data_IF_319525065441
#
_entry.id   IF_319525065441
#
_cell.length_a   1.000
_cell.length_b   1.000
_cell.length_c   1.000
_cell.angle_alpha   90.00
_cell.angle_beta   90.00
_cell.angle_gamma   90.00
#
_symmetry.space_group_name_H-M   'P 1'
#
loop_
_entity.id
_entity.type
_entity.pdbx_description
1 polymer ?
#
# COMPACT_ATOMS: atom_id res chain seq x y z
N UNK A 1 7.22 12.07 -40.37
CA UNK A 1 8.61 11.75 -40.34
C UNK A 1 8.99 12.19 -39.43
N UNK A 2 9.10 11.40 -38.30
CA UNK A 2 10.00 12.13 -37.33
C UNK A 2 10.89 10.35 -36.71
N UNK A 3 11.04 9.07 -37.64
CA UNK A 3 11.64 8.51 -37.34
C UNK A 3 13.14 7.68 -38.01
N UNK A 4 13.27 8.47 -38.40
CA UNK A 4 14.70 8.45 -39.04
C UNK A 4 16.11 9.12 -38.35
N UNK A 5 16.17 9.05 -37.45
CA UNK A 5 17.04 9.23 -36.75
C UNK A 5 17.14 8.73 -35.01
N UNK A 6 16.54 7.30 -35.05
CA UNK A 6 16.53 6.56 -33.98
C UNK A 6 17.69 5.69 -33.79
N UNK A 7 18.69 5.06 -32.81
CA UNK A 7 19.78 4.00 -33.06
C UNK A 7 19.10 2.58 -32.96
N UNK A 8 18.98 2.03 -33.86
CA UNK A 8 19.10 0.47 -33.35
C UNK A 8 18.95 -0.19 -32.08
N UNK A 9 18.12 -0.15 -31.24
CA UNK A 9 18.33 -1.08 -30.24
C UNK A 9 19.38 -2.28 -30.15
N UNK A 10 19.33 -3.13 -30.65
CA UNK A 10 21.10 -3.80 -30.84
C UNK A 10 22.16 -3.20 -31.24
N UNK A 11 22.05 -1.92 -31.74
CA UNK A 11 23.27 -1.38 -32.14
C UNK A 11 23.98 -0.22 -30.41
N UNK A 12 22.86 0.12 -29.72
CA UNK A 12 22.51 0.73 -28.40
C UNK A 12 23.20 -0.01 -27.52
N UNK A 13 22.48 -1.31 -27.70
CA UNK A 13 23.15 -2.41 -26.59
C UNK A 13 24.52 -3.07 -27.08
N UNK A 14 25.17 -2.33 -28.02
CA UNK A 14 26.48 -3.22 -29.21
C UNK A 14 26.30 -4.89 -29.46
N UNK A 15 25.03 -5.59 -29.57
CA UNK A 15 25.44 -6.76 -29.74
C UNK A 15 24.16 -6.88 -31.59
N UNK A 16 24.53 -8.29 -31.63
CA UNK A 16 23.90 -8.73 -32.64
C UNK A 16 22.39 -8.98 -32.85
N UNK A 17 21.94 -8.71 -33.96
CA UNK A 17 20.15 -8.90 -34.03
C UNK A 17 19.73 -10.08 -33.48
N UNK A 18 20.53 -11.33 -33.69
CA UNK A 18 20.33 -12.52 -33.46
C UNK A 18 20.52 -13.28 -31.88
N UNK A 19 21.63 -12.05 -31.11
CA UNK A 19 21.98 -12.45 -29.48
C UNK A 19 20.98 -13.07 -28.66
N UNK A 20 21.12 -13.71 -27.84
CA UNK A 20 20.65 -14.56 -26.93
C UNK A 20 20.49 -13.73 -26.06
N UNK A 21 19.56 -13.82 -24.98
CA UNK A 21 18.98 -13.05 -23.88
C UNK A 21 19.80 -12.76 -22.27
N UNK A 22 20.79 -13.94 -22.82
CA UNK A 22 21.92 -13.61 -21.86
C UNK A 22 23.19 -12.48 -22.32
N UNK A 23 23.31 -12.61 -23.44
CA UNK A 23 24.33 -11.53 -24.40
C UNK A 23 23.61 -10.30 -24.08
N UNK A 24 22.73 -9.97 -24.27
CA UNK A 24 21.57 -9.09 -24.12
C UNK A 24 21.57 -8.46 -22.87
N UNK A 25 21.35 -8.98 -22.18
CA UNK A 25 21.85 -8.82 -20.81
C UNK A 25 23.10 -8.41 -19.95
N UNK A 26 23.90 -9.34 -20.35
CA UNK A 26 25.63 -8.97 -19.99
C UNK A 26 25.69 -7.73 -20.72
N UNK A 27 25.74 -7.66 -22.30
CA UNK A 27 25.67 -6.14 -22.55
C UNK A 27 24.73 -4.84 -22.36
N UNK A 28 23.89 -4.74 -21.43
CA UNK A 28 23.29 -3.82 -20.70
C UNK A 28 23.79 -3.97 -19.60
N UNK A 29 24.37 -4.88 -18.67
CA UNK A 29 25.15 -4.73 -17.05
C UNK A 29 26.03 -3.97 -17.42
N UNK A 30 27.47 -4.17 -18.37
CA UNK A 30 28.60 -3.25 -19.07
C UNK A 30 28.16 -2.23 -19.26
N UNK A 31 26.96 -1.88 -20.16
CA UNK A 31 26.94 -0.37 -20.74
C UNK A 31 26.10 0.77 -19.39
N UNK A 32 25.57 -0.13 -18.31
CA UNK A 32 24.51 0.52 -17.39
C UNK A 32 25.87 0.81 -16.64
N UNK A 33 26.63 -0.02 -15.94
CA UNK A 33 27.39 0.48 -15.32
C UNK A 33 28.80 1.18 -15.60
N UNK A 34 28.87 1.38 -16.93
CA UNK A 34 29.61 2.45 -17.41
C UNK A 34 29.09 3.99 -17.59
N UNK A 35 27.75 4.33 -17.28
CA UNK A 35 27.01 5.16 -17.60
C UNK A 35 25.78 5.33 -16.57
N UNK A 36 26.03 4.75 -15.67
CA UNK A 36 25.80 5.48 -14.33
C UNK A 36 25.82 6.66 -13.88
N UNK A 37 24.56 7.37 -13.44
CA UNK A 37 24.67 8.47 -12.69
C UNK A 37 25.28 8.96 -11.17
N UNK A 38 25.72 7.27 -11.02
CA UNK A 38 26.35 7.81 -9.40
C UNK A 38 28.05 7.67 -9.95
N UNK A 39 28.56 6.93 -11.20
CA UNK A 39 29.75 6.83 -11.51
C UNK A 39 30.37 7.71 -12.64
N UNK A 40 29.10 8.59 -12.76
CA UNK A 40 29.71 10.21 -14.23
C UNK A 40 28.49 11.35 -13.44
N UNK A 41 28.83 11.94 -12.06
CA UNK A 41 27.49 13.17 -11.71
C UNK A 41 27.88 14.17 -12.56
N UNK A 42 26.77 14.65 -12.83
CA UNK A 42 26.96 15.94 -14.09
C UNK A 42 26.95 15.72 -15.64
N UNK A 43 27.31 14.41 -15.98
CA UNK A 43 27.45 14.46 -17.09
C UNK A 43 26.14 14.14 -17.52
N UNK A 44 25.49 14.96 -18.64
CA UNK A 44 24.46 15.01 -19.88
C UNK A 44 24.92 13.86 -20.88
N UNK A 45 25.96 14.09 -21.61
CA UNK A 45 25.79 12.54 -22.81
C UNK A 45 26.07 11.68 -21.88
N UNK A 46 26.56 11.20 -20.46
CA UNK A 46 26.05 9.89 -19.95
C UNK A 46 24.47 9.44 -19.82
N UNK A 47 23.96 10.35 -18.91
CA UNK A 47 22.76 10.43 -18.83
C UNK A 47 21.58 10.11 -20.11
N UNK A 48 21.87 10.62 -20.91
CA UNK A 48 20.84 10.37 -22.30
C UNK A 48 21.64 9.18 -22.83
N UNK A 49 23.02 9.11 -22.85
CA UNK A 49 23.22 7.24 -22.96
C UNK A 49 22.44 6.32 -21.99
N UNK A 50 22.49 6.80 -20.91
CA UNK A 50 22.07 5.67 -20.03
C UNK A 50 20.55 5.37 -20.31
N UNK A 51 19.84 6.31 -20.36
CA UNK A 51 18.23 6.43 -20.85
C UNK A 51 17.63 5.63 -22.59
N UNK A 52 18.99 5.69 -23.54
CA UNK A 52 19.08 4.58 -24.26
C UNK A 52 19.24 3.66 -24.39
N UNK A 53 19.84 3.03 -23.28
CA UNK A 53 20.58 1.89 -23.09
C UNK A 53 19.17 1.15 -22.26
N UNK A 54 18.46 1.98 -21.06
CA UNK A 54 17.60 1.56 -20.83
C UNK A 54 16.57 0.78 -21.46
N UNK A 55 15.76 1.97 -22.16
CA UNK A 55 15.13 1.90 -23.28
C UNK A 55 14.64 0.48 -24.51
N UNK A 56 16.59 0.15 -24.84
CA UNK A 56 17.06 -1.22 -25.47
C UNK A 56 16.67 -2.18 -24.92
N UNK A 57 17.10 -1.96 -23.34
CA UNK A 57 16.80 -2.92 -22.68
C UNK A 57 15.06 -3.76 -22.37
N UNK A 58 14.78 -2.75 -22.03
CA UNK A 58 13.13 -3.34 -21.94
C UNK A 58 12.78 -3.38 -22.68
N UNK A 59 12.98 -3.23 -23.95
CA UNK A 59 12.50 -3.55 -25.10
C UNK A 59 13.09 -4.92 -25.39
N UNK A 60 14.53 -5.42 -25.21
CA UNK A 60 14.98 -6.53 -26.30
C UNK A 60 14.67 -8.07 -24.97
N UNK A 61 15.08 -7.46 -23.86
CA UNK A 61 14.56 -8.28 -22.38
C UNK A 61 13.41 -9.42 -22.85
N UNK A 62 12.53 -8.52 -23.24
CA UNK A 62 11.04 -8.63 -22.96
C UNK A 62 10.86 -10.01 -24.69
N UNK A 63 10.35 -11.26 -24.42
CA UNK A 63 10.15 -11.55 -25.79
C UNK A 63 8.77 -11.48 -26.88
N UNK A 64 8.47 -11.08 -26.23
CA UNK A 64 7.23 -10.35 -26.68
C UNK A 64 7.66 -9.06 -27.48
N UNK A 65 8.15 -7.92 -26.68
CA UNK A 65 8.43 -6.61 -27.45
C UNK A 65 9.77 -6.87 -28.22
N UNK A 66 10.71 -7.63 -28.48
CA UNK A 66 11.84 -7.87 -29.07
C UNK A 66 11.01 -8.40 -30.31
N UNK A 67 9.91 -9.40 -30.47
CA UNK A 67 9.12 -10.20 -31.27
C UNK A 67 8.37 -9.11 -32.32
N UNK A 68 7.75 -8.01 -31.32
CA UNK A 68 7.16 -6.99 -31.95
C UNK A 68 8.44 -6.01 -32.81
N UNK A 69 9.28 -5.56 -32.22
CA UNK A 69 10.30 -4.86 -32.14
C UNK A 69 11.11 -5.51 -33.89
N UNK A 70 11.31 -6.78 -33.79
CA UNK A 70 11.89 -7.26 -34.94
C UNK A 70 11.14 -7.40 -36.63
N UNK A 71 9.72 -7.12 -35.97
CA UNK A 71 8.57 -7.10 -36.83
C UNK A 71 8.15 -6.19 -37.86
N UNK A 72 8.35 -5.02 -36.83
CA UNK A 72 7.74 -3.93 -37.23
C UNK A 72 8.81 -2.57 -36.74
N UNK A 73 9.75 -2.52 -36.25
CA UNK A 73 11.19 -1.76 -35.67
C UNK A 73 10.18 -1.02 -34.80
N UNK A 74 10.91 0.37 -34.07
CA UNK A 74 10.46 0.91 -33.64
C UNK A 74 8.88 1.61 -33.76
N UNK A 75 8.45 1.40 -34.61
CA UNK A 75 6.69 1.58 -34.53
C UNK A 75 6.19 0.37 -33.41
N UNK A 76 6.45 -0.86 -33.59
CA UNK A 76 5.97 -2.07 -32.92
C UNK A 76 6.13 -1.60 -31.52
N UNK A 77 6.60 -1.22 -30.75
CA UNK A 77 6.74 -0.56 -29.14
C UNK A 77 6.89 0.59 -28.83
N UNK A 78 6.25 1.57 -29.66
CA UNK A 78 5.22 2.68 -29.80
C UNK A 78 4.13 2.25 -28.15
N UNK A 79 4.10 3.25 -27.61
CA UNK A 79 2.62 2.81 -26.70
C UNK A 79 1.58 3.26 -27.52
N UNK A 80 1.56 4.18 -28.63
CA UNK A 80 0.39 4.51 -29.39
C UNK A 80 0.55 3.33 -30.50
N UNK A 81 0.91 2.37 -30.74
CA UNK A 81 1.31 0.80 -31.84
C UNK A 81 -0.34 0.60 -31.47
N UNK A 82 -0.97 0.71 -32.61
CA UNK A 82 -2.37 -0.44 -32.39
C UNK A 82 -2.38 -0.68 -33.99
N UNK A 83 -2.07 -1.96 -33.93
CA UNK A 83 -2.39 -2.82 -35.54
C UNK A 83 -3.07 -2.51 -35.98
N UNK A 84 -4.92 -2.19 -35.45
CA UNK A 84 -6.11 -2.17 -35.56
C UNK A 84 -6.70 -1.21 -36.02
N UNK A 85 -5.63 0.48 -35.64
CA UNK A 85 -6.26 2.07 -36.46
C UNK A 85 -6.22 1.70 -37.99
N UNK A 86 -6.69 1.67 -38.76
CA UNK A 86 -6.73 2.48 -39.80
C UNK A 86 -7.08 4.08 -39.72
N UNK A 87 -6.40 4.64 -40.61
CA UNK A 87 -6.42 6.15 -41.05
C UNK A 87 -7.50 6.92 -40.38
N UNK A 88 -6.70 8.11 -39.57
CA UNK A 88 -7.27 9.05 -39.00
C UNK A 88 -7.05 9.51 -37.66
N UNK A 89 -6.20 10.75 -37.65
CA UNK A 89 -6.43 11.97 -37.17
C UNK A 89 -6.70 12.41 -35.42
N UNK A 90 -4.98 12.72 -35.14
CA UNK A 90 -5.11 13.82 -33.92
C UNK A 90 -6.14 14.36 -33.00
N UNK A 91 -5.50 14.48 -31.88
CA UNK A 91 -5.90 15.17 -31.06
C UNK A 91 -5.36 15.25 -29.20
N UNK A 92 -4.41 15.25 -28.58
CA UNK A 92 -3.93 16.00 -27.38
C UNK A 92 -4.85 15.38 -25.85
N UNK A 93 -3.77 15.40 -25.51
CA UNK A 93 -4.39 15.80 -23.53
C UNK A 93 -3.45 15.03 -22.77
N UNK A 94 -2.13 15.50 -22.05
CA UNK A 94 -1.57 14.88 -21.57
C UNK A 94 -1.92 14.86 -19.96
N UNK A 95 -1.61 13.67 -19.15
CA UNK A 95 -0.78 13.61 -17.61
C UNK A 95 -0.75 12.36 -17.50
N UNK A 96 0.84 12.09 -16.79
CA UNK A 96 1.26 11.97 -15.48
C UNK A 96 0.92 10.72 -14.92
N UNK A 97 1.32 9.83 -14.82
CA UNK A 97 1.48 8.68 -13.76
C UNK A 97 1.71 7.16 -14.37
N UNK A 98 3.42 7.02 -14.32
CA UNK A 98 3.92 5.97 -14.25
C UNK A 98 3.33 5.00 -12.84
N UNK A 99 2.78 3.88 -12.96
CA UNK A 99 2.26 3.03 -11.76
C UNK A 99 1.08 2.81 -11.80
N UNK A 100 0.41 1.90 -13.01
CA UNK A 100 -0.41 1.13 -12.99
C UNK A 100 -0.96 0.24 -14.73
N UNK A 101 0.43 -0.09 -14.84
CA UNK A 101 0.72 -0.82 -16.62
C UNK A 101 0.71 -2.19 -16.29
N UNK A 102 0.79 -3.13 -14.90
CA UNK A 102 0.31 -4.21 -14.93
C UNK A 102 -0.30 -5.04 -15.32
N UNK A 103 -1.54 -4.83 -14.41
CA UNK A 103 -3.05 -4.96 -14.18
C UNK A 103 -4.02 -4.88 -15.59
N UNK A 104 -3.73 -3.76 -16.62
CA UNK A 104 -4.08 -3.54 -17.66
C UNK A 104 -3.84 -4.52 -18.99
N UNK A 105 -1.99 -4.86 -18.54
CA UNK A 105 -1.78 -5.68 -19.81
C UNK A 105 -1.95 -7.31 -19.63
N UNK A 106 -2.43 -7.65 -18.28
CA UNK A 106 -3.02 -9.35 -18.64
C UNK A 106 -4.38 -9.47 -18.91
N UNK A 107 -4.81 -8.45 -18.63
CA UNK A 107 -6.27 -8.81 -19.12
C UNK A 107 -7.07 -8.64 -20.92
N UNK A 108 -5.61 -7.89 -21.72
CA UNK A 108 -5.73 -7.71 -23.00
C UNK A 108 -5.12 -8.14 -24.09
N UNK A 109 -3.93 -8.93 -23.83
CA UNK A 109 -3.62 -9.71 -24.58
C UNK A 109 -3.31 -11.13 -24.32
N UNK A 110 -4.69 -11.55 -23.69
CA UNK A 110 -4.75 -13.19 -23.76
C UNK A 110 -5.69 -13.96 -24.85
N UNK A 111 -5.22 -13.65 -25.60
CA UNK A 111 -5.57 -14.69 -27.27
C UNK A 111 -5.69 -15.62 -27.03
N UNK A 112 -6.54 -16.08 -25.89
CA UNK A 112 -6.91 -17.56 -26.05
C UNK A 112 -8.29 -17.90 -25.54
N UNK A 113 -9.39 -18.04 -26.43
CA UNK A 113 -10.75 -18.09 -26.04
C UNK A 113 -11.31 -18.78 -25.13
N UNK A 114 -10.95 -17.34 -24.18
CA UNK A 114 -11.85 -17.22 -22.80
C UNK A 114 -13.17 -16.49 -23.78
N UNK A 115 -14.29 -17.14 -24.01
CA UNK A 115 -15.58 -16.99 -23.68
C UNK A 115 -15.79 -16.63 -22.43
N UNK A 116 -15.75 -15.60 -22.07
CA UNK A 116 -15.80 -15.15 -20.71
C UNK A 116 -17.97 -15.09 -20.57
N UNK A 117 -17.89 -16.48 -20.79
CA UNK A 117 -19.68 -16.83 -20.25
C UNK A 117 -19.52 -16.54 -19.06
N UNK A 118 -19.66 -15.29 -18.26
CA UNK A 118 -19.73 -15.58 -16.95
C UNK A 118 -20.22 -16.53 -15.78
N UNK A 119 -19.02 -17.64 -15.57
CA UNK A 119 -19.17 -18.72 -14.87
C UNK A 119 -20.05 -18.42 -14.16
N UNK A 120 -21.38 -19.03 -14.28
CA UNK A 120 -22.22 -19.11 -12.99
C UNK A 120 -21.79 -20.14 -11.86
N UNK A 121 -21.20 -19.93 -11.35
CA UNK A 121 -20.51 -20.68 -10.41
C UNK A 121 -20.53 -20.18 -9.32
N UNK A 122 -20.60 -20.57 -8.09
CA UNK A 122 -20.04 -20.37 -6.95
C UNK A 122 -19.11 -18.44 -6.71
N UNK A 123 -19.59 -17.66 -6.59
CA UNK A 123 -18.70 -16.12 -6.29
C UNK A 123 -18.60 -16.11 -5.31
N UNK A 124 -17.21 -15.78 -4.47
CA UNK A 124 -16.72 -15.67 -3.47
C UNK A 124 -17.65 -14.11 -2.75
N UNK A 125 -18.14 -13.59 -1.89
CA UNK A 125 -18.68 -12.27 -2.17
C UNK A 125 -17.51 -11.23 -1.28
N UNK A 126 -17.58 -9.95 -1.86
CA UNK A 126 -17.22 -8.97 -1.72
C UNK A 126 -16.34 -8.86 -0.56
N UNK A 127 -15.40 -8.30 -0.02
CA UNK A 127 -15.24 -7.81 1.05
C UNK A 127 -15.68 -6.81 1.73
N UNK A 128 -15.75 -6.48 2.67
CA UNK A 128 -16.05 -5.00 4.03
C UNK A 128 -14.87 -4.43 4.30
N UNK A 129 -14.85 -3.07 4.32
CA UNK A 129 -13.40 -2.43 5.28
C UNK A 129 -14.20 -1.71 5.95
N UNK A 130 -13.99 -2.09 7.50
CA UNK A 130 -14.53 -1.34 8.20
C UNK A 130 -13.56 -0.65 9.14
N UNK A 131 -13.43 0.96 9.65
CA UNK A 131 -12.36 1.34 10.45
C UNK A 131 -12.63 1.26 12.12
N UNK A 132 -11.58 1.14 12.89
CA UNK A 132 -11.57 1.24 14.27
C UNK A 132 -10.84 2.01 14.71
N UNK A 133 -11.25 3.20 15.71
CA UNK A 133 -10.05 3.81 16.56
C UNK A 133 -9.66 3.01 18.09
N UNK A 134 -7.88 2.66 18.04
CA UNK A 134 -7.72 2.30 19.64
C UNK A 134 -7.40 3.55 20.30
N UNK A 135 -6.79 2.97 21.61
CA UNK A 135 -5.46 3.84 22.04
C UNK A 135 -4.01 3.16 21.82
N UNK A 136 -2.96 4.12 22.25
CA UNK A 136 -1.69 3.70 22.15
C UNK A 136 -1.66 2.16 22.78
N UNK A 137 -1.85 2.22 23.55
CA UNK A 137 -1.83 0.93 25.08
C UNK A 137 -2.56 -0.14 23.86
N UNK A 138 -4.00 0.13 23.93
CA UNK A 138 -4.48 -1.28 23.30
C UNK A 138 -3.63 -1.36 21.97
N UNK A 139 -3.00 -0.55 21.34
CA UNK A 139 -2.76 -1.07 20.37
C UNK A 139 -1.00 -1.90 20.12
N UNK A 140 -0.66 -1.70 21.73
CA UNK A 140 0.92 -2.08 22.05
C UNK A 140 0.23 -3.82 23.02
N UNK A 141 -0.92 -3.47 23.86
CA UNK A 141 -1.34 -4.64 24.27
C UNK A 141 -2.26 -6.03 23.99
N UNK A 142 -2.64 -5.40 22.61
CA UNK A 142 -3.86 -6.19 21.91
C UNK A 142 -5.26 -5.63 22.79
N UNK A 143 -6.61 -5.92 22.78
CA UNK A 143 -7.53 -5.68 23.01
C UNK A 143 -8.95 -6.26 22.34
N UNK A 144 -9.80 -6.55 23.15
CA UNK A 144 -10.66 -7.21 22.32
C UNK A 144 -12.19 -5.63 21.69
N UNK A 145 -12.33 -5.51 20.99
CA UNK A 145 -13.45 -4.34 20.53
C UNK A 145 -14.34 -4.74 19.78
N UNK A 146 -15.39 -4.11 20.23
CA UNK A 146 -16.94 -4.66 19.35
C UNK A 146 -16.95 -3.59 18.58
N UNK A 147 -17.65 -4.25 16.93
CA UNK A 147 -17.80 -3.31 15.60
C UNK A 147 -18.85 -3.49 15.60
N UNK A 148 -19.35 -2.51 14.59
CA UNK A 148 -20.57 -2.66 14.11
C UNK A 148 -20.39 -2.17 12.89
N UNK A 149 -20.60 -2.77 11.90
CA UNK A 149 -20.41 -2.76 10.38
C UNK A 149 -21.77 -3.19 9.72
N UNK A 150 -21.80 -2.57 8.06
CA UNK A 150 -22.99 -3.30 7.01
C UNK A 150 -22.65 -4.00 6.26
N UNK A 151 -23.69 -5.36 6.23
CA UNK A 151 -23.14 -6.15 5.22
C UNK A 151 -24.16 -6.85 4.43
N UNK A 152 -23.98 -7.09 3.55
CA UNK A 152 -24.91 -7.70 2.66
C UNK A 152 -24.96 -9.36 2.71
N UNK A 153 -26.01 -9.84 3.29
CA UNK A 153 -26.42 -10.97 3.66
C UNK A 153 -27.21 -11.38 3.18
N UNK A 154 -27.26 -12.66 2.37
CA UNK A 154 -28.49 -13.79 1.93
C UNK A 154 -29.55 -13.87 2.33
N UNK A 155 -30.61 -13.31 1.89
CA UNK A 155 -32.08 -13.66 2.09
C UNK A 155 -32.36 -14.40 2.94
N UNK A 156 -32.65 -14.08 4.39
CA UNK A 156 -33.19 -15.29 5.07
C UNK A 156 -34.79 -15.83 4.64
N UNK A 157 -35.68 -15.10 3.84
CA UNK A 157 -36.96 -15.82 3.66
C UNK A 157 -36.74 -16.64 2.53
N UNK A 158 -35.91 -16.02 1.15
CA UNK A 158 -36.02 -17.00 0.00
C UNK A 158 -34.11 -17.26 -0.12
N UNK A 159 -33.79 -17.58 0.81
CA UNK A 159 -32.48 -18.20 0.82
C UNK A 159 -31.62 -18.37 -0.85
N UNK A 160 -31.41 -16.77 -1.09
CA UNK A 160 -31.01 -16.48 -2.37
C UNK A 160 -31.98 -16.45 -3.63
N UNK A 161 -32.70 -16.94 -3.67
CA UNK A 161 -33.47 -17.51 -4.70
C UNK A 161 -33.90 -16.36 -5.39
N UNK A 162 -34.60 -15.13 -4.48
CA UNK A 162 -35.31 -14.16 -5.39
C UNK A 162 -36.64 -13.80 -4.98
N UNK A 163 -37.16 -15.05 -4.81
CA UNK A 163 -38.60 -15.35 -5.18
C UNK A 163 -39.25 -16.15 -3.90
N UNK A 164 -40.48 -15.98 -3.50
CA UNK A 164 -41.24 -15.91 -2.71
C UNK A 164 -41.63 -17.24 -1.75
N UNK A 165 -41.43 -17.48 -0.35
CA UNK A 165 -41.42 -18.89 -0.10
C UNK A 165 -42.32 -19.42 -0.79
N UNK A 166 -41.94 -20.87 -1.05
CA UNK A 166 -42.46 -22.08 -1.61
C UNK A 166 -42.56 -21.80 -3.36
N UNK A 167 -42.21 -20.34 -4.04
CA UNK A 167 -42.64 -20.29 -5.57
C UNK A 167 -40.93 -20.66 -5.63
N UNK A 168 -40.31 -21.06 -6.63
CA UNK A 168 -39.39 -21.60 -7.14
C UNK A 168 -38.85 -20.48 -9.00
N UNK A 169 -38.17 -19.63 -8.98
CA UNK A 169 -37.64 -19.22 -10.04
C UNK A 169 -37.86 -20.09 -11.28
N UNK A 170 -38.74 -19.52 -12.45
CA UNK A 170 -38.90 -20.34 -13.35
C UNK A 170 -37.67 -20.18 -14.63
N UNK A 171 -37.15 -21.61 -15.18
CA UNK A 171 -36.43 -20.92 -16.03
C UNK A 171 -36.94 -20.11 -17.67
N UNK A 172 -36.11 -19.11 -17.49
CA UNK A 172 -36.78 -18.23 -18.94
C UNK A 172 -37.04 -19.12 -20.23
N UNK A 173 -38.11 -18.88 -21.13
CA UNK A 173 -38.97 -19.27 -22.14
C UNK A 173 -38.17 -18.87 -23.35
N UNK A 174 -37.19 -17.32 -23.33
CA UNK A 174 -36.85 -17.13 -24.68
C UNK A 174 -35.53 -17.54 -24.47
N UNK A 175 -34.50 -17.81 -23.65
CA UNK A 175 -33.27 -17.83 -23.43
C UNK A 175 -32.87 -19.70 -23.25
N UNK A 176 -33.80 -20.48 -22.85
CA UNK A 176 -34.19 -21.89 -22.41
C UNK A 176 -33.02 -22.47 -21.29
N UNK A 177 -33.16 -20.89 -20.50
CA UNK A 177 -32.17 -20.71 -19.01
C UNK A 177 -30.46 -19.98 -19.25
N UNK A 178 -29.90 -19.74 -20.54
CA UNK A 178 -28.85 -19.59 -20.53
C UNK A 178 -28.56 -18.02 -20.69
N UNK A 179 -29.44 -17.38 -20.04
CA UNK A 179 -29.60 -16.00 -20.17
C UNK A 179 -28.85 -14.65 -21.47
N UNK A 180 -28.74 -15.54 -22.54
CA UNK A 180 -27.81 -14.74 -23.48
C UNK A 180 -28.40 -15.36 -24.56
N UNK A 181 -28.61 -14.83 -25.51
CA UNK A 181 -29.44 -14.56 -26.98
C UNK A 181 -28.32 -14.25 -27.92
N UNK A 182 -28.54 -15.06 -29.16
CA UNK A 182 -27.93 -14.31 -30.34
C UNK A 182 -28.26 -14.07 -31.23
N UNK A 183 -27.07 -12.62 -31.32
CA UNK A 183 -28.28 -11.77 -32.74
C UNK A 183 -27.13 -11.88 -33.33
N UNK A 184 -27.28 -12.25 -34.74
CA UNK A 184 -26.53 -12.06 -35.50
C UNK A 184 -26.48 -10.94 -36.72
N UNK A 185 -25.95 -9.97 -36.51
CA UNK A 185 -26.02 -8.56 -37.16
C UNK A 185 -24.95 -9.04 -38.37
N UNK A 186 -25.00 -8.71 -39.30
CA UNK A 186 -24.86 -8.42 -41.06
C UNK A 186 -24.44 -7.28 -41.25
N UNK A 187 -22.79 -7.49 -41.24
CA UNK A 187 -22.09 -5.72 -41.83
C UNK A 187 -21.62 -6.04 -42.64
N UNK A 188 -21.37 -5.44 -44.05
CA UNK A 188 -21.05 -5.98 -45.35
C UNK A 188 -20.91 -7.45 -45.79
N UNK A 189 -21.50 -8.25 -45.75
CA UNK A 189 -21.54 -9.57 -45.88
C UNK A 189 -20.96 -10.14 -45.36
N UNK A 190 -20.54 -10.18 -43.63
CA UNK A 190 -19.76 -10.52 -42.82
C UNK A 190 -20.62 -10.71 -41.29
N UNK A 191 -21.00 -12.06 -41.35
CA UNK A 191 -21.83 -12.34 -40.51
C UNK A 191 -21.21 -12.38 -39.29
N UNK A 192 -21.78 -11.03 -38.03
CA UNK A 192 -20.89 -11.12 -36.51
C UNK A 192 -22.13 -11.47 -35.78
N UNK A 193 -21.79 -12.29 -35.28
CA UNK A 193 -22.67 -12.92 -34.12
C UNK A 193 -22.16 -12.74 -32.98
N UNK A 194 -23.05 -11.47 -32.30
CA UNK A 194 -22.74 -11.36 -30.96
C UNK A 194 -24.05 -11.72 -29.72
N UNK A 195 -23.03 -12.13 -28.71
CA UNK A 195 -24.06 -12.38 -27.42
C UNK A 195 -24.65 -11.45 -26.66
N UNK A 196 -25.76 -11.53 -26.45
CA UNK A 196 -26.73 -9.99 -26.16
C UNK A 196 -27.28 -10.80 -24.65
N UNK A 197 -27.19 -10.33 -23.42
CA UNK A 197 -27.88 -10.81 -22.56
C UNK A 197 -29.67 -10.58 -22.95
N UNK A 198 -30.06 -11.59 -22.57
CA UNK A 198 -31.59 -12.39 -22.54
C UNK A 198 -32.65 -10.93 -22.53
N UNK A 199 -33.38 -10.21 -23.17
CA UNK A 199 -34.01 -9.44 -22.53
C UNK A 199 -35.19 -9.47 -21.87
N UNK A 200 -35.28 -10.42 -22.09
CA UNK A 200 -36.53 -11.32 -21.37
C UNK A 200 -36.47 -11.33 -19.55
N UNK A 201 -35.02 -11.98 -19.41
CA UNK A 201 -34.68 -12.13 -17.88
C UNK A 201 -33.40 -11.25 -17.90
N UNK A 202 -33.10 -10.40 -18.36
CA UNK A 202 -31.84 -9.12 -18.08
C UNK A 202 -30.53 -10.08 -18.06
N UNK A 203 -30.34 -11.77 -18.30
CA UNK A 203 -29.29 -12.22 -18.13
C UNK A 203 -29.03 -13.09 -17.05
N UNK A 204 -30.44 -13.58 -16.54
CA UNK A 204 -30.35 -14.15 -15.30
C UNK A 204 -30.89 -15.88 -15.10
N UNK A 205 -31.30 -15.92 -17.01
CA UNK A 205 -31.60 -17.27 -16.97
C UNK A 205 -32.85 -17.63 -16.44
N UNK A 206 -33.69 -16.78 -15.39
CA UNK A 206 -34.79 -17.35 -14.54
C UNK A 206 -35.44 -16.38 -14.63
N UNK A 207 -36.85 -16.64 -14.50
CA UNK A 207 -37.59 -15.56 -14.74
C UNK A 207 -38.38 -15.45 -13.21
N UNK A 208 -38.59 -14.48 -12.58
CA UNK A 208 -39.21 -14.74 -10.81
C UNK A 208 -40.68 -14.47 -11.35
N UNK A 209 -41.43 -14.96 -10.95
CA UNK A 209 -42.64 -14.68 -11.08
C UNK A 209 -43.59 -13.94 -10.15
N UNK A 210 -42.85 -14.45 -8.39
CA UNK A 210 -43.69 -13.76 -7.91
C UNK A 210 -42.35 -13.24 -6.67
N UNK A 211 -41.69 -12.10 -6.55
CA UNK A 211 -40.62 -11.72 -6.33
C UNK A 211 -40.73 -11.50 -4.30
N UNK A 212 -39.85 -11.86 -4.10
CA UNK A 212 -39.60 -11.89 -2.69
C UNK A 212 -40.10 -10.36 -1.37
N UNK A 213 -40.80 -10.57 -1.14
CA UNK A 213 -40.71 -9.14 0.18
C UNK A 213 -40.27 -8.49 0.30
N UNK A 214 -39.18 -9.30 1.16
CA UNK A 214 -38.03 -8.96 2.02
C UNK A 214 -37.14 -8.70 1.30
N UNK A 215 -36.99 -9.25 0.03
CA UNK A 215 -35.22 -8.53 -1.03
C UNK A 215 -35.78 -7.88 -2.28
N UNK A 216 -37.24 -7.93 -2.25
CA UNK A 216 -38.04 -7.70 -3.61
C UNK A 216 -37.09 -8.08 -5.02
N UNK A 217 -37.12 -9.49 -5.12
CA UNK A 217 -36.51 -10.01 -6.07
C UNK A 217 -35.20 -9.92 -5.90
N UNK A 218 -34.35 -9.42 -5.00
CA UNK A 218 -32.58 -9.24 -5.10
C UNK A 218 -32.18 -10.71 -4.68
N UNK A 219 -32.54 -11.03 -3.70
CA UNK A 219 -32.08 -12.04 -3.19
C UNK A 219 -31.20 -11.47 -2.04
N UNK A 220 -30.87 -10.80 -1.99
CA UNK A 220 -30.22 -10.43 -0.98
C UNK A 220 -30.28 -9.25 -0.34
N UNK A 221 -30.45 -9.11 1.11
CA UNK A 221 -30.37 -7.56 1.93
C UNK A 221 -29.28 -7.27 2.66
N UNK A 222 -29.18 -5.86 3.50
CA UNK A 222 -28.33 -5.52 4.29
C UNK A 222 -28.98 -5.36 5.52
N UNK A 223 -27.80 -6.00 6.14
CA UNK A 223 -28.14 -6.03 7.58
C UNK A 223 -26.72 -5.30 8.87
N UNK A 224 -26.70 -4.88 9.27
CA UNK A 224 -26.01 -4.26 10.37
C UNK A 224 -25.83 -5.45 11.62
N UNK A 225 -24.58 -5.36 11.53
CA UNK A 225 -24.01 -6.59 12.48
C UNK A 225 -23.10 -6.19 13.60
N UNK A 226 -23.45 -6.42 14.44
CA UNK A 226 -22.20 -6.13 15.63
C UNK A 226 -21.24 -7.52 16.04
N UNK A 227 -19.71 -7.30 15.88
CA UNK A 227 -19.23 -8.68 16.06
C UNK A 227 -18.06 -8.43 17.09
N UNK A 228 -17.52 -8.87 18.25
CA UNK A 228 -16.14 -8.67 18.83
C UNK A 228 -15.13 -9.09 17.90
N UNK A 229 -14.20 -8.21 17.80
CA UNK A 229 -13.41 -8.86 17.24
C UNK A 229 -11.84 -8.79 18.40
N UNK A 230 -10.90 -9.65 18.14
CA UNK A 230 -9.88 -9.44 18.66
C UNK A 230 -8.61 -9.15 17.94
N UNK A 231 -8.30 -7.25 18.40
CA UNK A 231 -7.42 -6.98 17.78
C UNK A 231 -5.48 -7.00 18.29
N UNK A 232 -4.71 -7.68 17.18
CA UNK A 232 -3.52 -8.60 17.88
C UNK A 232 -2.47 -7.37 18.49
N UNK A 233 -1.70 -7.58 19.17
CA UNK A 233 -1.14 -6.60 19.58
C UNK A 233 0.42 -6.61 19.05
N UNK A 234 0.72 -5.28 19.04
CA UNK A 234 1.82 -5.01 18.46
C UNK A 234 1.29 -4.39 17.11
N UNK A 235 -0.51 -4.36 16.55
CA UNK A 235 -0.62 -3.59 15.25
C UNK A 235 -0.52 -1.96 15.29
N UNK A 236 0.01 -1.63 13.96
CA UNK A 236 0.49 -0.19 13.72
C UNK A 236 -0.84 -0.04 13.08
N UNK A 237 -0.43 1.72 12.86
CA UNK A 237 -1.37 2.45 12.65
C UNK A 237 -1.44 2.47 11.33
N UNK A 238 -2.86 2.65 11.10
CA UNK A 238 -3.20 2.07 9.34
C UNK A 238 -2.96 0.67 8.64
N UNK A 239 -3.09 0.14 9.72
CA UNK A 239 -3.08 -1.17 9.36
C UNK A 239 -4.32 -2.25 9.47
N UNK A 240 -4.34 -3.09 8.39
CA UNK A 240 -5.55 -4.06 8.34
C UNK A 240 -5.59 -5.23 8.74
N UNK A 241 -6.00 -5.84 10.00
CA UNK A 241 -6.74 -7.38 10.14
C UNK A 241 -7.83 -8.13 9.47
N UNK A 242 -8.07 -9.37 8.62
CA UNK A 242 -8.97 -9.98 8.33
C UNK A 242 -9.56 -10.93 9.29
N UNK A 243 -11.26 -10.69 9.42
CA UNK A 243 -11.54 -11.27 10.03
C UNK A 243 -12.39 -12.08 8.95
N UNK A 244 -12.40 -13.15 8.65
CA UNK A 244 -13.01 -14.36 7.80
C UNK A 244 -14.63 -14.61 7.48
N UNK A 245 -14.99 -15.24 6.37
CA UNK A 245 -16.50 -14.85 6.38
C UNK A 245 -17.23 -14.00 6.84
N UNK A 246 -16.43 -12.48 7.58
CA UNK A 246 -17.58 -11.75 7.86
C UNK A 246 -18.01 -10.45 6.95
N UNK A 247 -17.66 -10.64 5.51
CA UNK A 247 -17.90 -9.95 4.71
C UNK A 247 -19.26 -10.09 3.95
N UNK A 248 -19.03 -9.56 2.53
CA UNK A 248 -21.19 -9.69 1.76
C UNK A 248 -20.84 -11.31 1.43
N UNK A 249 -22.32 -11.74 1.64
CA UNK A 249 -22.76 -13.15 1.23
C UNK A 249 -22.00 -13.31 -0.63
N UNK A 250 -21.41 -14.28 -1.14
CA UNK A 250 -21.21 -14.65 -1.79
C UNK A 250 -22.63 -14.34 -2.98
N UNK A 251 -22.80 -15.46 -4.36
CA UNK A 251 -23.51 -15.20 -5.21
C UNK A 251 -23.06 -17.08 -5.85
N UNK A 252 -24.71 -17.57 -6.45
CA UNK A 252 -24.80 -19.26 -6.26
C UNK A 252 -24.00 -19.97 -5.72
N UNK A 253 -24.18 -20.04 -4.42
CA UNK A 253 -23.68 -20.30 -3.33
C UNK A 253 -22.04 -20.47 -2.59
N UNK A 254 -21.27 -19.23 -3.19
CA UNK A 254 -20.32 -18.55 -3.23
C UNK A 254 -20.03 -18.64 -1.88
N UNK A 255 -18.98 -18.36 -1.06
CA UNK A 255 -18.74 -18.23 0.38
C UNK A 255 -18.56 -16.85 0.23
N UNK A 256 -18.81 -16.25 1.90
CA UNK A 256 -18.63 -15.03 2.36
C UNK A 256 -17.39 -14.23 1.93
N UNK A 257 -17.50 -12.67 1.80
CA UNK A 257 -16.27 -12.28 1.45
C UNK A 257 -15.79 -12.10 3.43
N UNK A 258 -14.53 -11.31 3.23
CA UNK A 258 -13.95 -11.15 4.83
C UNK A 258 -14.38 -9.65 4.85
N UNK A 259 -14.50 -9.49 6.52
CA UNK A 259 -14.22 -8.36 6.99
C UNK A 259 -12.47 -7.65 7.13
N UNK A 260 -11.91 -6.83 6.48
CA UNK A 260 -10.96 -5.94 6.73
C UNK A 260 -11.24 -4.95 7.58
N UNK A 261 -10.98 -5.06 8.97
CA UNK A 261 -10.50 -4.20 9.77
C UNK A 261 -9.12 -3.21 9.94
N UNK A 262 -9.72 -2.41 9.38
CA UNK A 262 -8.16 -1.50 9.60
C UNK A 262 -8.19 -0.43 10.85
N UNK A 263 -6.85 -0.41 11.32
CA UNK A 263 -6.77 0.10 13.00
C UNK A 263 -6.56 1.86 12.75
N UNK A 264 -6.83 2.79 13.35
CA UNK A 264 -6.32 3.94 13.27
C UNK A 264 -6.13 4.07 15.14
N UNK A 265 -4.82 4.36 14.77
CA UNK A 265 -4.06 4.13 16.72
C UNK A 265 -3.99 6.06 16.94
N UNK A 266 -5.27 6.00 18.47
CA UNK A 266 -4.42 7.61 18.48
C UNK A 266 -3.10 7.92 18.84
N UNK A 267 -2.85 8.89 18.59
CA UNK A 267 -1.65 9.42 19.07
C UNK A 267 -1.30 9.98 20.80
N UNK A 268 -0.11 9.50 21.38
CA UNK A 268 0.02 9.79 22.82
C UNK A 268 0.74 10.94 22.80
N UNK A 269 0.76 11.25 24.20
CA UNK A 269 1.02 12.92 24.48
C UNK A 269 2.43 12.57 24.68
N UNK A 270 3.35 11.60 25.11
CA UNK A 270 4.12 11.45 25.84
C UNK A 270 4.90 10.40 24.84
N UNK A 271 4.55 8.95 23.70
CA UNK A 271 5.01 8.19 23.68
C UNK A 271 4.46 8.54 21.50
N UNK A 272 5.72 8.42 21.11
CA UNK A 272 5.65 8.21 19.73
C UNK A 272 6.49 6.69 19.10
N UNK A 273 5.81 5.86 18.25
CA UNK A 273 5.90 4.76 17.82
C UNK A 273 7.14 4.85 16.62
N UNK A 274 7.98 4.28 16.72
CA UNK A 274 8.83 4.00 15.50
C UNK A 274 9.29 2.39 15.58
N UNK A 275 8.59 2.23 14.52
CA UNK A 275 8.17 0.14 14.54
C UNK A 275 7.77 -0.36 15.28
N UNK A 276 9.07 -0.96 15.84
CA UNK A 276 8.73 -1.67 17.04
C UNK A 276 9.17 -0.84 18.61
N UNK A 277 9.81 -0.10 18.51
CA UNK A 277 10.49 1.01 19.23
C UNK A 277 9.80 1.94 19.79
N UNK A 278 9.83 2.98 21.33
CA UNK A 278 9.08 3.37 21.56
C UNK A 278 10.31 4.74 22.02
N UNK A 279 9.66 5.82 21.49
CA UNK A 279 10.09 7.24 21.89
C UNK A 279 9.35 7.74 23.21
N UNK A 280 10.30 8.29 24.06
CA UNK A 280 9.68 9.45 24.54
C UNK A 280 10.60 10.59 25.27
N UNK A 281 9.86 11.47 25.63
CA UNK A 281 10.78 12.81 25.84
C UNK A 281 10.78 13.19 27.55
N UNK A 282 12.01 12.84 28.37
CA UNK A 282 12.00 13.38 29.39
C UNK A 282 12.14 14.50 29.91
N UNK A 283 11.43 15.57 30.81
CA UNK A 283 11.87 17.10 30.72
C UNK A 283 12.65 16.26 32.06
N UNK A 284 13.78 17.15 32.46
CA UNK A 284 14.42 16.76 33.74
C UNK A 284 15.47 18.24 34.35
N UNK A 285 15.21 18.40 35.30
CA UNK A 285 15.97 19.62 35.68
C UNK A 285 17.44 19.77 35.46
N UNK A 286 18.33 21.10 35.55
CA UNK A 286 19.19 21.03 35.31
C UNK A 286 20.38 20.76 36.45
N UNK A 287 19.81 20.52 37.60
CA UNK A 287 20.37 20.37 38.87
C UNK A 287 20.61 18.73 38.71
N UNK A 288 18.94 18.07 38.16
CA UNK A 288 19.63 16.35 38.27
C UNK A 288 20.17 16.18 37.10
N UNK A 289 20.77 16.82 35.98
CA UNK A 289 21.38 16.64 34.54
C UNK A 289 22.66 16.73 35.09
N UNK A 290 22.97 18.03 35.88
CA UNK A 290 24.50 17.71 36.79
C UNK A 290 24.63 16.99 37.78
N UNK A 291 24.26 17.05 38.53
CA UNK A 291 24.47 16.16 39.70
C UNK A 291 24.41 14.50 39.78
N UNK A 292 23.65 14.09 38.52
CA UNK A 292 22.76 12.82 38.55
C UNK A 292 21.50 12.62 39.18
N UNK A 293 20.68 11.29 38.98
CA UNK A 293 19.36 11.64 39.76
C UNK A 293 18.85 10.16 39.48
N UNK A 294 17.68 10.00 40.23
CA UNK A 294 17.03 8.67 40.46
C UNK A 294 15.95 9.37 39.63
N UNK A 295 15.65 8.97 38.21
CA UNK A 295 14.13 9.33 38.02
C UNK A 295 12.97 7.96 37.83
N UNK A 296 11.55 8.36 37.43
CA UNK A 296 10.87 7.63 37.53
C UNK A 296 10.29 7.43 35.76
N UNK A 297 10.52 6.34 34.87
CA UNK A 297 10.43 6.49 33.49
C UNK A 297 9.26 5.86 33.28
N UNK A 298 8.25 6.53 32.48
CA UNK A 298 7.35 6.16 32.42
C UNK A 298 7.36 5.09 31.07
N UNK A 299 6.91 3.71 31.19
CA UNK A 299 6.74 2.64 30.35
C UNK A 299 5.68 2.20 29.91
N UNK A 300 5.19 1.40 28.89
CA UNK A 300 3.75 0.73 28.81
C UNK A 300 3.38 -0.18 29.89
N UNK A 301 3.88 -0.86 30.50
CA UNK A 301 4.11 -1.90 31.13
C UNK A 301 4.08 -0.99 32.66
N UNK A 302 4.43 0.53 32.95
CA UNK A 302 4.51 1.13 33.87
C UNK A 302 5.52 1.96 34.16
N UNK A 303 6.07 2.25 35.34
CA UNK A 303 6.63 2.69 36.32
C UNK A 303 8.49 2.53 35.94
N UNK A 304 9.05 2.55 35.64
CA UNK A 304 10.97 1.96 35.69
C UNK A 304 11.47 3.14 36.67
N UNK A 305 11.96 2.43 37.61
CA UNK A 305 13.56 3.61 38.21
C UNK A 305 14.95 3.43 37.31
N UNK A 306 15.29 4.34 36.35
CA UNK A 306 16.63 4.94 36.10
C UNK A 306 17.29 6.10 36.92
N UNK A 307 18.90 5.53 37.08
CA UNK A 307 19.48 6.42 37.22
C UNK A 307 20.38 7.15 36.44
N UNK A 308 20.17 8.16 36.16
CA UNK A 308 20.99 9.20 35.45
C UNK A 308 22.41 9.66 35.70
N UNK A 309 23.29 9.12 34.99
CA UNK A 309 24.64 9.80 35.42
C UNK A 309 24.59 11.45 35.36
N UNK A 310 25.45 11.47 36.14
CA UNK A 310 26.42 13.06 36.56
C UNK A 310 26.86 13.84 35.25
N UNK A 311 26.22 14.86 34.80
CA UNK A 311 26.89 15.44 33.45
C UNK A 311 25.75 15.26 32.43
N UNK A 312 25.04 14.73 32.56
CA UNK A 312 24.13 14.62 31.55
C UNK A 312 23.82 15.84 30.43
N UNK A 313 23.80 15.00 29.39
CA UNK A 313 23.87 16.47 28.14
C UNK A 313 22.11 16.28 28.07
N UNK A 314 21.62 17.55 27.02
CA UNK A 314 19.87 17.48 26.61
C UNK A 314 20.44 16.86 25.26
N UNK A 315 19.57 15.97 24.97
CA UNK A 315 19.39 15.13 24.10
C UNK A 315 20.16 13.78 24.10
N UNK A 316 20.51 13.67 25.36
CA UNK A 316 21.22 12.30 25.65
C UNK A 316 20.45 11.10 25.59
N UNK A 317 20.30 9.88 24.45
CA UNK A 317 19.23 9.05 24.59
C UNK A 317 19.78 8.20 24.83
N UNK A 318 18.76 7.42 26.30
CA UNK A 318 19.44 6.00 26.77
C UNK A 318 18.10 5.15 26.22
N UNK A 319 18.30 3.91 26.55
CA UNK A 319 18.13 2.46 26.06
C UNK A 319 17.38 2.08 27.02
N UNK A 320 16.03 1.29 27.28
CA UNK A 320 15.01 0.54 28.29
C UNK A 320 14.68 -0.83 27.51
N UNK A 321 15.36 -1.50 27.75
CA UNK A 321 15.43 -2.98 26.78
C UNK A 321 14.23 -3.46 26.93
N UNK A 322 13.41 -4.40 26.02
CA UNK A 322 12.36 -5.17 25.61
C UNK A 322 11.11 -3.77 26.62
N UNK A 323 11.37 -3.20 26.49
CA UNK A 323 10.00 -2.02 26.98
C UNK A 323 9.38 -1.56 25.48
N UNK A 324 9.43 -1.87 24.15
CA UNK A 324 9.07 -1.16 23.44
C UNK A 324 7.76 -1.87 23.22
N UNK A 325 7.01 -1.93 22.25
CA UNK A 325 6.28 -2.79 21.03
C UNK A 325 6.29 -4.05 20.91
N UNK A 326 5.47 -5.06 21.27
CA UNK A 326 5.32 -6.53 20.94
C UNK A 326 5.47 -6.50 19.15
N UNK A 327 6.47 -7.60 18.56
CA UNK A 327 6.29 -7.58 16.68
C UNK A 327 4.57 -8.86 16.75
N UNK A 328 3.68 -7.88 15.86
CA UNK A 328 2.43 -9.06 15.32
C UNK A 328 2.64 -10.15 15.26
N UNK A 329 2.55 -11.34 16.08
CA UNK A 329 2.67 -12.64 16.08
C UNK A 329 3.59 -13.02 16.85
N UNK A 330 4.98 -12.24 17.05
CA UNK A 330 5.30 -13.01 17.78
C UNK A 330 5.41 -12.40 19.36
N UNK A 331 6.87 -12.78 20.31
CA UNK A 331 6.44 -12.77 21.52
C UNK A 331 7.91 -11.80 21.72
N UNK A 332 8.80 -11.33 20.86
CA UNK A 332 9.76 -10.38 21.12
C UNK A 332 9.05 -8.62 21.08
N UNK A 333 9.45 -8.08 21.73
CA UNK A 333 9.29 -6.48 22.38
C UNK A 333 10.70 -5.23 21.36
N UNK A 334 10.55 -4.82 20.67
CA UNK A 334 11.18 -3.88 20.54
C UNK A 334 11.83 -3.10 21.64
N UNK A 335 12.67 -2.00 21.95
CA UNK A 335 13.14 -1.30 23.18
C UNK A 335 12.28 0.36 23.56
N UNK A 336 12.53 0.93 24.19
CA UNK A 336 12.17 2.27 24.13
C UNK A 336 13.23 3.28 24.58
N UNK A 337 13.49 4.09 24.12
CA UNK A 337 14.44 5.39 23.94
C UNK A 337 14.10 6.52 24.63
N UNK A 338 14.52 6.67 25.71
CA UNK A 338 14.29 7.90 26.48
C UNK A 338 15.00 9.09 26.25
N UNK A 339 15.08 10.20 25.32
CA UNK A 339 15.34 11.21 25.64
C UNK A 339 15.17 12.35 26.54
N UNK A 340 16.80 12.61 27.05
CA UNK A 340 16.63 13.60 28.06
C UNK A 340 16.48 15.11 27.19
N UNK A 341 15.69 15.82 28.19
CA UNK A 341 15.31 17.47 27.46
C UNK A 341 15.75 18.11 28.53
N UNK A 342 17.03 19.07 28.96
CA UNK A 342 16.93 19.86 30.11
C UNK A 342 16.22 20.68 30.11
N UNK A 343 15.11 21.12 31.25
CA UNK A 343 14.04 22.34 31.59
C UNK A 343 15.25 23.45 32.07
N UNK A 344 14.80 24.50 31.59
CA UNK A 344 15.48 25.65 31.91
C UNK A 344 14.83 26.59 33.08
N UNK A 345 14.76 26.80 34.05
CA UNK A 345 14.12 27.71 34.92
C UNK A 345 13.39 28.83 34.18
N UNK A 346 12.38 29.13 34.26
CA UNK A 346 11.59 30.28 33.45
C UNK A 346 11.61 31.94 34.28
N UNK A 347 11.62 31.73 35.83
CA UNK A 347 11.51 32.28 36.86
C UNK A 347 12.79 31.67 37.75
N UNK A 348 13.25 33.20 38.16
CA UNK A 348 14.17 32.64 39.25
C UNK A 348 14.69 33.46 40.18
N UNK A 349 14.53 33.75 41.43
CA UNK A 349 14.50 34.32 42.58
C UNK A 349 16.03 35.34 42.93
N UNK A 350 15.81 36.18 43.72
CA UNK A 350 17.15 36.96 43.50
C UNK A 350 18.78 35.96 43.81
N UNK A 351 18.36 35.20 44.83
CA UNK A 351 19.40 34.37 45.59
C UNK A 351 19.46 32.99 44.53
N UNK A 352 18.50 32.42 43.48
CA UNK A 352 19.12 31.41 42.74
C UNK A 352 19.54 32.14 41.72
N UNK A 353 19.42 33.36 40.85
CA UNK A 353 20.60 34.01 40.21
C UNK A 353 21.59 33.99 40.45
N UNK A 354 21.78 34.99 42.32
CA UNK A 354 23.54 34.49 41.99
C UNK A 354 23.99 33.38 42.37
N UNK A 355 23.36 32.30 43.09
CA UNK A 355 24.17 30.77 42.97
C UNK A 355 24.13 30.45 41.13
N UNK A 356 23.77 30.69 40.88
CA UNK A 356 24.20 30.05 39.22
C UNK A 356 25.28 31.24 38.28
N UNK A 357 25.54 32.66 39.05
CA UNK A 357 26.80 33.43 38.47
C UNK A 357 27.86 32.62 39.39
N UNK A 358 27.63 32.39 40.33
CA UNK A 358 28.70 32.07 41.25
C UNK A 358 29.17 30.22 40.36
N UNK A 359 28.15 29.07 40.07
CA UNK A 359 28.50 28.31 39.22
C UNK A 359 29.11 28.62 37.66
N UNK A 360 29.23 30.18 37.40
CA UNK A 360 29.22 30.32 36.35
C UNK A 360 30.60 30.15 36.07
N UNK A 361 30.80 31.13 37.38
CA UNK A 361 32.00 31.88 37.31
C UNK A 361 33.13 30.11 38.11
N UNK A 362 32.69 29.67 38.70
CA UNK A 362 33.63 28.22 38.85
C UNK A 362 34.00 27.06 38.09
N UNK A 363 32.80 27.36 36.90
CA UNK A 363 32.55 26.11 35.47
C UNK A 363 33.83 27.23 34.82
N UNK A 364 34.96 26.64 34.76
CA UNK A 364 35.66 27.45 33.56
C UNK A 364 35.45 26.79 32.37
N UNK A 365 35.67 27.12 31.12
CA UNK A 365 35.65 26.71 29.62
C UNK A 365 35.62 25.14 29.24
N UNK A 366 36.23 24.35 30.47
CA UNK A 366 36.57 23.29 30.10
C UNK A 366 35.16 22.14 30.65
N UNK A 367 34.56 22.82 31.45
CA UNK A 367 32.74 22.15 31.48
C UNK A 367 32.01 22.74 30.70
N UNK A 368 32.02 23.37 29.51
CA UNK A 368 31.02 23.66 28.66
C UNK A 368 31.94 23.13 27.30
N UNK A 369 31.71 21.77 27.05
CA UNK A 369 32.63 21.27 25.62
C UNK A 369 31.66 21.47 24.72
N UNK A 370 30.38 21.93 24.59
CA UNK A 370 30.01 22.00 23.08
C UNK A 370 29.74 23.58 22.97
N UNK A 371 30.53 24.47 23.67
CA UNK A 371 29.83 26.00 23.65
C UNK A 371 31.46 26.48 23.30
N UNK A 372 32.34 25.90 23.75
CA UNK A 372 33.83 25.90 23.30
C UNK A 372 34.23 25.47 21.98
N UNK A 373 33.76 24.17 21.50
CA UNK A 373 34.01 23.81 20.19
C UNK A 373 33.19 24.60 19.21
N UNK A 374 32.30 25.19 20.01
CA UNK A 374 31.05 26.19 18.85
C UNK A 374 32.01 27.39 18.41
N UNK A 375 32.49 27.83 19.50
CA UNK A 375 33.05 29.63 19.74
C UNK A 375 35.00 29.03 18.77
N UNK A 376 35.31 27.95 18.69
CA UNK A 376 36.51 27.64 17.57
C UNK A 376 36.46 27.05 16.64
N UNK A 377 35.14 26.76 16.10
CA UNK A 377 34.89 26.61 14.88
C UNK A 377 34.39 27.83 14.45
N UNK A 378 34.31 29.03 14.99
CA UNK A 378 34.08 30.11 14.57
C UNK A 378 34.96 31.27 14.55
N UNK A 379 36.52 30.82 15.41
CA UNK A 379 37.62 31.46 14.66
C UNK A 379 38.39 31.51 13.87
N UNK A 380 37.93 30.39 13.20
CA UNK A 380 39.00 29.12 12.44
C UNK A 380 38.19 29.38 10.72
#
# INVERSE_FOLDING_TARGET
>A
MADQNKRDYYEVLGVEKNASDAEIKKAYRKLAMKYHPDQNPGDKTAEEKFKEINEAYEVLSDADKKARYDQYGFAGVDPNFNPNAGFGGFGGGGFSGFGDFSDIFGDFFGGGASSSGRRRGPAKGQNVVSEIEISFEDAAFGCEREITFSRIETCSTCHGSGAKEGTSPQTCTYCHGTGTVRTQQNFMGMTMQSNQPCPKCGGSGTIITNPCTACRGKGKVRHTKTIRVKVPAGIDDGQSFRVRDEGNAGSNGGPNGDLLVTVSVRKHPIFTRDGANVMCQMPISFTQAALGASIEVPTLDGKVRYQIPEGTQTGTTFRLRGKGIPYVGYKTRGDQFVTVVVETPTKLTREQKELLKQLESSVGDDGQPKRKSFFDKLKG
#
